data_IF_717349801521
#
_entry.id   IF_717349801521
#
_cell.length_a   1.000
_cell.length_b   1.000
_cell.length_c   1.000
_cell.angle_alpha   90.00
_cell.angle_beta   90.00
_cell.angle_gamma   90.00
#
_symmetry.space_group_name_H-M   'P 1'
#
loop_
_entity.id
_entity.type
_entity.pdbx_description
1 polymer ?
#
# COMPACT_ATOMS: atom_id res chain seq x y z
N UNK A 1 1.02 -21.57 -35.42
CA UNK A 1 0.77 -20.17 -35.22
C UNK A 1 1.29 -20.23 -33.52
N UNK A 2 2.80 -18.86 -33.28
CA UNK A 2 2.81 -19.23 -32.06
C UNK A 2 1.63 -18.30 -31.21
N UNK A 3 1.01 -18.84 -30.03
CA UNK A 3 -0.09 -18.16 -29.21
C UNK A 3 1.08 -16.93 -28.48
N UNK A 4 1.05 -16.16 -29.11
CA UNK A 4 1.21 -14.45 -27.97
C UNK A 4 0.01 -14.25 -27.19
N UNK A 5 0.52 -14.14 -26.27
CA UNK A 5 0.10 -13.57 -25.07
C UNK A 5 0.53 -12.13 -24.99
N UNK A 6 -0.41 -11.66 -25.03
CA UNK A 6 -0.23 -10.10 -24.86
C UNK A 6 -0.21 -9.59 -22.97
N UNK A 7 0.23 -8.30 -23.26
CA UNK A 7 0.65 -7.78 -21.42
C UNK A 7 -0.67 -7.77 -20.95
N UNK A 8 -1.88 -6.80 -21.83
CA UNK A 8 -3.05 -7.08 -21.67
C UNK A 8 -4.08 -7.87 -21.28
N UNK A 9 -3.63 -9.05 -22.05
CA UNK A 9 -3.98 -10.23 -21.40
C UNK A 9 -3.85 -10.71 -19.82
N UNK A 10 -2.78 -10.74 -20.07
CA UNK A 10 -2.25 -11.41 -18.68
C UNK A 10 -3.02 -10.41 -17.21
N UNK A 11 -2.75 -8.78 -17.68
CA UNK A 11 -3.68 -7.73 -17.01
C UNK A 11 -5.06 -8.69 -16.52
N UNK A 12 -5.40 -8.41 -17.71
CA UNK A 12 -6.93 -8.83 -17.75
C UNK A 12 -7.37 -10.16 -16.80
N UNK A 13 -6.83 -11.17 -16.41
CA UNK A 13 -6.89 -12.26 -15.81
C UNK A 13 -6.18 -12.53 -14.60
N UNK A 14 -5.28 -11.43 -14.51
CA UNK A 14 -5.03 -10.91 -12.74
C UNK A 14 -6.37 -10.72 -12.81
N UNK A 15 -6.61 -9.52 -12.60
CA UNK A 15 -7.70 -8.85 -12.33
C UNK A 15 -9.00 -9.50 -12.28
N UNK A 16 -9.21 -10.22 -12.99
CA UNK A 16 -10.45 -11.59 -13.14
C UNK A 16 -10.31 -12.43 -11.61
N UNK A 17 -8.77 -13.05 -11.55
CA UNK A 17 -8.62 -13.62 -10.28
C UNK A 17 -8.81 -12.88 -9.16
N UNK A 18 -8.19 -11.83 -8.99
CA UNK A 18 -8.41 -10.53 -7.63
C UNK A 18 -9.68 -10.29 -7.00
N UNK A 19 -10.94 -10.00 -8.37
CA UNK A 19 -12.73 -9.62 -8.35
C UNK A 19 -12.91 -11.17 -7.88
N UNK A 20 -13.00 -12.35 -8.42
CA UNK A 20 -13.21 -13.44 -8.20
C UNK A 20 -14.18 -13.45 -6.62
N UNK A 21 -15.14 -14.30 -6.40
CA UNK A 21 -16.05 -14.44 -4.98
C UNK A 21 -14.84 -14.94 -4.03
N UNK A 22 -14.00 -15.44 -4.33
CA UNK A 22 -12.94 -15.97 -2.79
C UNK A 22 -12.66 -14.72 -2.66
N UNK A 23 -11.80 -14.18 -3.28
CA UNK A 23 -10.70 -12.28 -3.02
C UNK A 23 -11.39 -11.77 -2.94
N UNK A 24 -12.99 -11.25 -3.93
CA UNK A 24 -13.71 -10.15 -3.38
C UNK A 24 -12.88 -8.23 -3.71
N UNK A 25 -11.39 -8.99 -4.61
CA UNK A 25 -11.20 -7.20 -4.67
C UNK A 25 -11.55 -6.30 -4.92
N UNK A 26 -11.43 -5.11 -4.40
CA UNK A 26 -11.96 -3.90 -5.37
C UNK A 26 -11.17 -3.24 -6.23
N UNK A 27 -11.61 -3.36 -7.91
CA UNK A 27 -10.53 -2.77 -8.94
C UNK A 27 -11.02 -1.32 -9.10
N UNK A 28 -9.95 -0.61 -8.78
CA UNK A 28 -9.95 0.90 -9.24
C UNK A 28 -8.84 1.17 -9.60
N UNK A 29 -9.22 1.82 -11.53
CA UNK A 29 -8.69 1.88 -12.40
C UNK A 29 -8.20 3.54 -12.21
N UNK A 30 -6.96 3.87 -12.02
CA UNK A 30 -6.29 5.23 -12.18
C UNK A 30 -5.83 6.08 -13.34
N UNK A 31 -6.30 5.80 -14.71
CA UNK A 31 -5.73 6.03 -15.62
C UNK A 31 -6.98 7.20 -16.37
N UNK A 32 -5.79 8.43 -16.12
CA UNK A 32 -6.00 9.37 -16.88
C UNK A 32 -5.48 9.89 -18.22
N UNK A 33 -6.26 10.67 -19.19
CA UNK A 33 -5.90 11.11 -20.04
C UNK A 33 -4.29 12.31 -20.20
N UNK A 34 -4.42 12.88 -19.05
CA UNK A 34 -3.25 13.76 -18.76
C UNK A 34 -3.02 13.51 -17.47
N UNK A 35 -1.25 13.54 -17.34
CA UNK A 35 -0.57 13.12 -15.43
C UNK A 35 -1.16 14.65 -15.13
N UNK A 36 -1.76 15.61 -15.27
CA UNK A 36 -1.76 16.01 -13.93
C UNK A 36 -3.63 16.10 -14.00
N UNK A 37 -4.14 15.00 -14.04
CA UNK A 37 -5.33 14.80 -14.03
C UNK A 37 -5.83 13.80 -12.57
N UNK A 38 -5.78 14.26 -11.54
CA UNK A 38 -6.15 13.51 -10.62
C UNK A 38 -7.26 13.20 -9.95
N UNK A 39 -8.46 12.94 -10.81
CA UNK A 39 -9.58 12.41 -10.77
C UNK A 39 -9.90 11.07 -11.01
N UNK A 40 -9.04 10.62 -10.32
CA UNK A 40 -8.90 9.12 -10.66
C UNK A 40 -9.19 8.15 -9.81
N UNK A 41 -9.70 8.74 -8.58
CA UNK A 41 -10.94 8.20 -7.62
C UNK A 41 -9.56 7.31 -6.73
N UNK A 42 -8.66 7.96 -6.57
CA UNK A 42 -7.33 7.43 -5.37
C UNK A 42 -7.33 8.59 -4.50
N UNK A 43 -7.87 9.71 -4.79
CA UNK A 43 -7.44 10.35 -3.57
C UNK A 43 -5.81 11.28 -3.57
N UNK A 44 -5.16 10.66 -4.39
CA UNK A 44 -4.25 11.22 -4.11
C UNK A 44 -3.70 13.11 -4.65
N UNK A 45 -3.10 13.01 -3.94
CA UNK A 45 -2.33 14.73 -4.51
C UNK A 45 -1.73 15.34 -5.24
N UNK A 46 -0.70 14.32 -6.05
CA UNK A 46 0.17 13.98 -7.22
C UNK A 46 0.25 12.27 -7.37
N UNK A 47 0.27 12.29 -8.63
CA UNK A 47 0.89 11.11 -9.34
C UNK A 47 1.81 10.40 -9.22
N UNK A 48 2.67 11.21 -8.48
CA UNK A 48 4.05 10.65 -7.95
C UNK A 48 3.69 10.11 -6.59
N UNK A 49 2.47 10.67 -6.27
CA UNK A 49 1.99 9.65 -4.80
C UNK A 49 2.37 8.46 -5.30
N UNK A 50 2.69 7.08 -4.28
CA UNK A 50 3.03 5.99 -4.64
C UNK A 50 1.88 5.29 -3.66
N UNK A 51 1.73 6.04 -2.67
CA UNK A 51 0.81 5.63 -1.03
C UNK A 51 0.00 6.49 -0.89
N UNK A 52 -1.44 5.56 -1.56
CA UNK A 52 -2.56 5.91 -1.41
C UNK A 52 -3.25 6.46 0.40
N UNK A 53 -2.29 7.51 1.13
CA UNK A 53 -2.36 8.18 2.54
C UNK A 53 -3.62 8.15 3.20
N UNK A 54 -4.88 8.77 2.76
CA UNK A 54 -6.44 8.50 3.19
C UNK A 54 -6.42 7.00 2.96
N UNK A 55 -6.14 6.43 2.62
CA UNK A 55 -6.69 4.64 2.18
C UNK A 55 -6.40 4.09 3.34
N UNK A 56 -4.46 4.08 3.25
CA UNK A 56 -3.75 3.44 4.48
C UNK A 56 -4.06 3.89 5.39
N UNK A 57 -3.93 5.03 5.76
CA UNK A 57 -4.68 5.69 6.88
C UNK A 57 -5.69 4.99 7.66
N UNK A 58 -6.85 4.83 6.76
CA UNK A 58 -8.11 4.29 7.57
C UNK A 58 -7.86 2.36 7.49
N UNK A 59 -7.22 2.07 6.84
CA UNK A 59 -6.66 0.54 7.13
C UNK A 59 -6.08 0.28 8.31
N UNK A 60 -5.28 1.04 8.77
CA UNK A 60 -4.12 1.10 9.76
C UNK A 60 -5.09 1.24 11.12
N UNK A 61 -5.77 2.32 10.95
CA UNK A 61 -6.98 2.55 12.07
C UNK A 61 -7.92 0.99 12.08
N UNK A 62 -8.70 1.09 11.09
CA UNK A 62 -9.43 -0.32 11.41
C UNK A 62 -8.47 -1.77 11.63
N UNK A 63 -7.10 -1.76 11.31
CA UNK A 63 -6.48 -3.06 12.38
C UNK A 63 -5.72 -2.88 13.44
N UNK A 64 -5.62 -1.60 14.03
CA UNK A 64 -5.66 -0.73 15.43
C UNK A 64 -6.60 -0.01 15.84
N UNK A 65 -7.47 -0.65 16.50
CA UNK A 65 -8.75 0.14 16.77
C UNK A 65 -8.49 0.35 18.41
N UNK A 66 -7.61 -0.21 18.67
CA UNK A 66 -7.53 0.61 20.76
C UNK A 66 -5.88 1.70 19.97
N UNK A 67 -5.72 1.55 19.48
CA UNK A 67 -4.73 2.78 19.09
C UNK A 67 -5.21 4.16 18.58
N UNK A 68 -4.64 5.48 19.46
CA UNK A 68 -4.66 6.70 19.10
C UNK A 68 -4.46 7.21 17.28
N UNK A 69 -4.72 7.83 16.85
CA UNK A 69 -4.68 8.10 15.34
C UNK A 69 -3.12 8.83 15.56
N UNK A 70 -2.98 9.20 16.41
CA UNK A 70 -1.20 9.72 16.38
C UNK A 70 -0.11 8.84 16.49
N UNK A 71 -0.52 8.06 16.96
CA UNK A 71 0.15 6.35 16.68
C UNK A 71 0.53 5.85 15.28
N UNK A 72 -0.90 6.07 14.50
CA UNK A 72 -1.01 5.91 13.54
C UNK A 72 -0.46 6.44 12.08
N UNK A 73 -0.45 7.73 12.56
CA UNK A 73 0.13 9.10 11.57
C UNK A 73 1.69 8.75 11.75
N UNK A 74 2.43 8.73 12.62
CA UNK A 74 3.53 7.86 13.12
C UNK A 74 4.26 6.70 12.25
N UNK A 75 3.12 5.98 12.28
CA UNK A 75 3.67 4.85 11.89
C UNK A 75 3.52 4.87 10.13
N UNK A 76 2.75 5.67 9.25
CA UNK A 76 2.52 5.94 8.23
C UNK A 76 4.39 6.65 7.85
N UNK A 77 4.17 7.79 8.67
CA UNK A 77 5.68 8.33 8.47
C UNK A 77 6.93 7.50 8.56
N UNK A 78 6.91 6.65 9.12
CA UNK A 78 8.34 5.81 9.60
C UNK A 78 7.87 4.57 8.32
N UNK A 79 7.46 3.64 7.89
CA UNK A 79 6.54 3.45 6.39
C UNK A 79 6.56 4.14 5.24
N UNK A 80 6.81 5.26 5.33
CA UNK A 80 6.96 6.43 3.82
C UNK A 80 8.39 6.91 3.94
N UNK A 81 9.06 6.86 4.82
CA UNK A 81 10.36 7.68 5.11
C UNK A 81 11.27 7.18 3.52
N UNK A 82 12.10 7.95 3.12
CA UNK A 82 12.52 7.99 2.23
C UNK A 82 13.79 7.46 2.33
N UNK A 83 14.53 6.29 1.52
CA UNK A 83 15.26 5.38 1.89
C UNK A 83 16.37 5.55 1.17
N UNK A 84 16.12 6.61 0.38
CA UNK A 84 17.29 7.10 -1.02
C UNK A 84 18.84 6.91 -0.79
N UNK A 85 19.04 6.81 0.60
CA UNK A 85 20.55 6.24 0.63
C UNK A 85 20.74 5.20 0.55
N UNK A 86 19.80 4.39 1.22
CA UNK A 86 20.15 2.81 0.97
C UNK A 86 20.43 2.19 -0.25
N UNK A 87 21.11 0.72 -0.23
CA UNK A 87 20.89 -0.19 -1.37
C UNK A 87 19.31 -0.03 -1.81
N UNK A 88 19.23 -0.62 -3.21
CA UNK A 88 17.28 -1.22 -3.36
C UNK A 88 17.41 -2.66 -2.29
N UNK A 89 18.40 -2.94 -2.38
CA UNK A 89 18.26 -4.16 -1.32
C UNK A 89 17.88 -4.01 0.25
N UNK A 90 18.63 -2.96 1.15
CA UNK A 90 18.82 -2.97 2.16
C UNK A 90 17.17 -1.76 2.43
N UNK A 91 16.81 -1.40 1.22
CA UNK A 91 15.30 -0.01 1.73
C UNK A 91 14.35 -1.33 1.58
N UNK A 92 14.40 -1.88 0.52
CA UNK A 92 13.45 -3.22 0.71
C UNK A 92 13.79 -3.92 1.81
N UNK A 93 14.83 -4.52 2.30
CA UNK A 93 15.06 -5.38 3.98
C UNK A 93 14.64 -4.31 4.84
N UNK A 94 14.51 -2.95 4.85
CA UNK A 94 13.74 -2.23 6.00
C UNK A 94 12.67 -1.95 5.96
N UNK A 95 11.84 -1.87 4.51
CA UNK A 95 10.22 -1.94 4.48
C UNK A 95 9.62 -3.23 4.94
N UNK A 96 10.04 -4.57 4.54
CA UNK A 96 9.59 -5.68 4.55
C UNK A 96 9.58 -5.70 6.42
N UNK A 97 10.48 -5.76 7.35
CA UNK A 97 10.86 -5.75 8.08
C UNK A 97 9.93 -5.39 9.17
N UNK A 98 9.01 -3.84 8.79
CA UNK A 98 7.88 -3.03 8.73
C UNK A 98 6.82 -3.55 9.08
N UNK A 99 6.55 -4.19 7.65
CA UNK A 99 5.56 -4.59 7.31
C UNK A 99 5.35 -5.87 7.76
N UNK A 100 6.43 -6.88 8.35
CA UNK A 100 6.18 -8.26 8.93
C UNK A 100 6.20 -8.14 10.37
N UNK A 101 6.90 -7.29 11.02
CA UNK A 101 6.96 -6.95 12.28
C UNK A 101 5.83 -5.67 12.91
N UNK A 102 5.33 -5.47 11.71
CA UNK A 102 5.08 -3.77 12.49
C UNK A 102 6.33 -2.69 12.83
N UNK A 103 5.13 -1.35 13.19
CA UNK A 103 5.95 -0.46 13.18
C UNK A 103 5.80 0.08 14.78
N UNK A 104 6.96 0.30 15.69
CA UNK A 104 6.93 0.74 17.00
C UNK A 104 6.95 2.02 17.01
N UNK A 105 6.14 2.63 17.52
CA UNK A 105 6.30 4.03 17.80
C UNK A 105 5.63 4.21 19.78
N UNK A 106 6.38 5.58 19.37
CA UNK A 106 6.32 6.40 20.96
C UNK A 106 5.16 7.54 21.17
N UNK A 107 3.94 6.67 22.36
CA UNK A 107 3.00 7.64 22.42
C UNK A 107 3.06 8.14 23.99
N UNK A 108 2.81 9.57 23.92
CA UNK A 108 2.75 9.66 25.38
C UNK A 108 1.46 9.91 25.71
N UNK A 109 0.96 9.01 26.81
CA UNK A 109 -0.39 8.93 27.17
C UNK A 109 -0.99 10.26 28.25
N UNK A 110 -2.00 10.04 28.91
CA UNK A 110 -2.66 11.18 29.39
C UNK A 110 -2.10 11.50 30.44
N UNK A 111 -1.05 10.96 31.41
CA UNK A 111 -0.17 11.43 32.32
C UNK A 111 1.35 11.65 31.83
N UNK A 112 1.17 11.83 30.64
CA UNK A 112 2.71 12.73 30.39
C UNK A 112 3.86 11.52 30.30
N UNK A 113 3.50 10.34 30.48
CA UNK A 113 4.73 9.43 30.33
C UNK A 113 4.53 8.53 28.59
N UNK A 114 5.54 8.56 28.19
CA UNK A 114 5.86 7.77 27.12
C UNK A 114 5.69 6.46 26.88
N UNK A 115 5.17 6.04 26.17
CA UNK A 115 4.81 4.07 26.08
C UNK A 115 5.07 3.76 24.37
N UNK A 116 6.02 2.43 24.58
CA UNK A 116 6.37 2.14 23.04
C UNK A 116 4.88 1.35 22.54
N UNK A 117 4.44 1.85 21.66
CA UNK A 117 3.41 0.99 20.78
C UNK A 117 3.30 0.70 19.73
N UNK A 118 3.13 -0.75 19.25
CA UNK A 118 3.29 -1.55 17.70
C UNK A 118 1.58 -1.32 17.34
N UNK A 119 2.31 -0.74 16.39
CA UNK A 119 1.09 -0.95 14.97
C UNK A 119 1.41 -1.75 14.16
N UNK A 120 0.21 -2.51 13.58
CA UNK A 120 0.42 -3.53 13.21
C UNK A 120 -0.09 -3.34 11.49
N UNK A 121 0.89 -4.12 10.62
CA UNK A 121 0.50 -3.14 9.78
C UNK A 121 0.04 -4.22 8.35
N UNK A 122 0.30 -5.70 8.53
CA UNK A 122 -0.67 -6.53 8.13
C UNK A 122 -1.27 -7.33 8.70
N UNK A 123 -2.47 -7.69 8.62
CA UNK A 123 -3.14 -9.17 9.24
C UNK A 123 -2.99 -9.96 9.09
N UNK A 124 -1.95 -10.78 9.62
CA UNK A 124 -1.89 -12.19 9.81
C UNK A 124 -2.66 -13.01 9.60
N UNK A 125 -3.65 -12.79 10.47
CA UNK A 125 -4.93 -13.45 11.12
C UNK A 125 -5.76 -13.65 10.41
N UNK A 126 -6.29 -12.77 9.20
CA UNK A 126 -7.40 -12.98 8.68
C UNK A 126 -6.94 -12.44 7.44
N UNK A 127 -5.77 -13.36 6.75
CA UNK A 127 -4.99 -12.94 5.50
C UNK A 127 -6.04 -12.81 4.29
N UNK A 128 -7.43 -13.58 4.29
CA UNK A 128 -8.24 -13.37 3.16
C UNK A 128 -8.86 -11.82 3.09
N UNK A 129 -9.25 -11.09 4.16
CA UNK A 129 -10.07 -9.62 3.56
C UNK A 129 -9.83 -8.61 4.06
N UNK A 130 -8.81 -8.36 5.38
CA UNK A 130 -8.58 -7.25 5.62
C UNK A 130 -7.26 -6.42 5.21
N UNK A 131 -6.22 -6.74 5.31
CA UNK A 131 -5.31 -6.18 4.20
C UNK A 131 -5.32 -6.02 2.89
N UNK A 132 -6.17 -6.99 2.21
CA UNK A 132 -5.88 -7.44 0.85
C UNK A 132 -6.96 -6.01 0.22
N UNK A 133 -8.23 -5.76 0.96
CA UNK A 133 -9.44 -4.99 0.11
C UNK A 133 -8.67 -3.60 0.56
N UNK A 134 -7.51 -3.52 0.70
CA UNK A 134 -7.55 -1.94 1.94
C UNK A 134 -6.13 -1.65 0.26
N UNK A 135 -5.08 -2.53 -0.55
CA UNK A 135 -4.25 -2.37 -1.41
C UNK A 135 -4.95 -2.49 -2.96
N UNK A 136 -5.55 -1.10 -3.29
CA UNK A 136 -6.02 -0.92 -4.91
C UNK A 136 -4.43 -1.14 -5.45
N UNK A 137 -4.40 -2.07 -6.15
CA UNK A 137 -3.66 -2.20 -7.22
C UNK A 137 -3.68 -1.20 -8.49
N UNK A 138 -3.02 -0.12 -8.72
CA UNK A 138 -2.92 0.62 -9.96
C UNK A 138 -1.91 -0.08 -11.12
N UNK A 139 -2.83 -0.96 -11.61
CA UNK A 139 -2.15 -1.85 -12.90
C UNK A 139 -1.88 -1.11 -13.85
N UNK A 140 -1.97 0.04 -13.49
CA UNK A 140 -1.45 0.98 -15.30
C UNK A 140 -0.19 0.64 -15.25
N UNK A 141 -0.44 -0.41 -15.64
CA UNK A 141 1.67 -0.82 -16.48
C UNK A 141 1.26 -0.31 -17.52
N UNK A 142 0.46 0.12 -18.77
CA UNK A 142 0.85 0.43 -20.27
C UNK A 142 1.81 1.51 -20.86
N UNK A 143 2.58 2.46 -19.26
CA UNK A 143 3.12 3.48 -19.94
C UNK A 143 4.58 3.86 -19.04
N UNK A 144 4.80 3.33 -18.29
CA UNK A 144 6.32 2.89 -17.72
C UNK A 144 6.84 1.58 -17.41
N UNK A 145 7.08 0.82 -17.84
CA UNK A 145 8.64 -0.27 -18.54
C UNK A 145 9.49 0.69 -19.19
N UNK A 146 9.59 1.76 -19.20
CA UNK A 146 11.21 2.41 -19.25
C UNK A 146 11.68 2.78 -17.86
N UNK A 147 10.56 3.00 -17.02
CA UNK A 147 11.26 3.49 -15.81
C UNK A 147 11.01 2.77 -14.25
N UNK A 148 11.76 1.65 -13.71
CA UNK A 148 11.79 1.47 -12.63
C UNK A 148 10.46 0.06 -12.00
N UNK A 149 10.48 -0.94 -12.71
CA UNK A 149 9.81 -1.88 -11.50
C UNK A 149 9.58 -2.17 -10.13
N UNK A 150 9.06 -1.34 -9.60
CA UNK A 150 8.70 -1.27 -8.10
C UNK A 150 7.48 -2.89 -7.77
N UNK A 151 7.97 -2.95 -7.77
CA UNK A 151 6.72 -4.63 -6.69
C UNK A 151 6.68 -4.01 -5.08
N UNK A 152 5.42 -3.41 -5.13
CA UNK A 152 4.65 -3.13 -3.87
C UNK A 152 4.38 -4.06 -3.29
N UNK A 153 4.38 -4.70 -2.70
CA UNK A 153 4.09 -5.94 -1.60
C UNK A 153 2.81 -5.51 -0.72
#
# INVERSE_FOLDING_TARGET
MANFISEDDIERDIIKVFRNETLAYEYLNCYTATSEDLNDGSGRSDKKQVVLQPRFQTALQRLNPDLPESAIIKAIEQLTLSRAQLSAFDANKAVYALLRGGVTVEITNSQGRTEPKQVRVLDFDHLHWAAISTWKFDLNLHHRLQQTTTFQV
#
